data_IF_101653954402
#
_entry.id   IF_101653954402
#
_cell.length_a   1.000
_cell.length_b   1.000
_cell.length_c   1.000
_cell.angle_alpha   90.00
_cell.angle_beta   90.00
_cell.angle_gamma   90.00
#
_symmetry.space_group_name_H-M   'P 1'
#
loop_
_entity.id
_entity.type
_entity.pdbx_description
1 polymer ?
#
# COMPACT_ATOMS: atom_id res chain seq x y z
N UNK A 1 13.72 38.87 -78.29
CA UNK A 1 13.92 39.92 -77.04
C UNK A 1 12.57 39.32 -76.54
N UNK A 2 12.92 39.67 -75.09
CA UNK A 2 12.37 39.62 -73.64
C UNK A 2 11.38 38.60 -73.13
N UNK A 3 11.67 38.00 -71.55
CA UNK A 3 10.80 37.37 -71.23
C UNK A 3 10.96 35.81 -70.63
N UNK A 4 12.13 35.69 -70.05
CA UNK A 4 12.79 34.49 -69.74
C UNK A 4 13.58 34.39 -68.42
N UNK A 5 13.82 35.46 -67.63
CA UNK A 5 14.36 35.82 -66.59
C UNK A 5 13.98 36.68 -65.63
N UNK A 6 12.79 36.61 -65.45
CA UNK A 6 11.83 36.99 -64.48
C UNK A 6 11.18 36.03 -63.58
N UNK A 7 11.31 34.86 -63.38
CA UNK A 7 10.64 33.80 -62.66
C UNK A 7 11.34 32.97 -61.53
N UNK A 8 12.68 33.30 -61.63
CA UNK A 8 13.79 32.38 -60.77
C UNK A 8 14.33 32.76 -59.89
N UNK A 9 13.59 33.94 -59.01
CA UNK A 9 14.30 34.98 -57.94
C UNK A 9 13.49 35.10 -56.93
N UNK A 10 11.97 34.65 -57.26
CA UNK A 10 11.32 34.56 -55.95
C UNK A 10 10.63 33.08 -55.59
N UNK A 11 11.28 31.94 -56.07
CA UNK A 11 10.83 30.81 -55.07
C UNK A 11 12.24 30.49 -54.39
N UNK A 12 13.57 31.27 -53.83
CA UNK A 12 14.68 30.78 -53.02
C UNK A 12 14.53 31.46 -51.50
N UNK A 13 13.64 32.20 -51.60
CA UNK A 13 13.60 33.14 -50.39
C UNK A 13 12.56 32.28 -49.56
N UNK A 14 11.78 31.84 -49.42
CA UNK A 14 10.19 31.01 -48.81
C UNK A 14 11.03 29.69 -47.85
N UNK A 15 12.24 29.45 -48.14
CA UNK A 15 12.85 27.93 -47.74
C UNK A 15 13.70 28.23 -46.62
N UNK A 16 13.82 29.23 -45.88
CA UNK A 16 14.69 29.50 -44.73
C UNK A 16 14.26 30.13 -43.50
N UNK A 17 13.18 30.18 -43.18
CA UNK A 17 12.58 30.48 -41.86
C UNK A 17 12.31 29.37 -40.76
N UNK A 18 12.30 28.31 -41.59
CA UNK A 18 11.60 26.81 -40.91
C UNK A 18 12.51 26.11 -39.83
N UNK A 19 13.30 26.94 -39.85
CA UNK A 19 14.51 26.15 -38.63
C UNK A 19 15.87 27.12 -37.81
N UNK A 20 14.37 27.55 -36.96
CA UNK A 20 15.32 28.08 -35.82
C UNK A 20 13.92 28.45 -34.75
N UNK A 21 13.61 27.66 -33.43
CA UNK A 21 12.77 28.04 -32.12
C UNK A 21 13.91 28.54 -31.34
N UNK A 22 13.86 29.89 -31.22
CA UNK A 22 15.25 30.83 -30.51
C UNK A 22 15.15 29.51 -29.30
N UNK A 23 16.31 29.82 -28.32
CA UNK A 23 16.66 28.69 -27.25
C UNK A 23 15.84 29.25 -26.12
N UNK A 24 15.18 30.24 -25.95
CA UNK A 24 13.94 30.67 -25.46
C UNK A 24 12.84 30.04 -25.47
N UNK A 25 12.05 29.56 -26.80
CA UNK A 25 11.35 28.71 -26.82
C UNK A 25 11.46 27.62 -26.83
N UNK A 26 12.58 27.07 -26.94
CA UNK A 26 12.85 25.31 -26.42
C UNK A 26 12.40 25.18 -25.40
N UNK A 27 13.07 26.22 -24.57
CA UNK A 27 13.12 26.11 -23.10
C UNK A 27 11.56 26.03 -22.14
N UNK A 28 10.80 27.07 -22.46
CA UNK A 28 9.35 27.20 -22.66
C UNK A 28 8.64 25.84 -22.88
N UNK A 29 8.60 25.14 -23.67
CA UNK A 29 8.68 24.34 -24.40
C UNK A 29 8.28 22.47 -23.39
N UNK A 30 10.12 23.24 -23.11
CA UNK A 30 10.63 21.94 -22.56
C UNK A 30 10.18 21.92 -20.85
N UNK A 31 9.96 23.50 -20.57
CA UNK A 31 9.22 23.31 -18.91
C UNK A 31 7.56 22.90 -19.13
N UNK A 32 6.89 23.47 -19.90
CA UNK A 32 5.86 22.86 -20.29
C UNK A 32 5.09 21.44 -20.37
N UNK A 33 6.47 20.67 -21.17
CA UNK A 33 6.22 18.97 -21.39
C UNK A 33 6.49 18.67 -19.71
N UNK A 34 7.90 19.07 -19.43
CA UNK A 34 7.88 18.83 -18.07
C UNK A 34 6.96 18.76 -17.03
N UNK A 35 6.06 19.65 -16.98
CA UNK A 35 5.11 20.51 -16.03
C UNK A 35 3.84 19.20 -15.85
N UNK A 36 3.98 19.05 -17.49
CA UNK A 36 2.27 18.56 -18.21
C UNK A 36 3.61 16.31 -17.40
N UNK A 37 4.23 16.18 -17.79
CA UNK A 37 5.05 14.66 -17.58
C UNK A 37 4.74 15.10 -15.73
N UNK A 38 4.95 15.77 -15.04
CA UNK A 38 4.69 15.81 -13.57
C UNK A 38 3.26 15.79 -12.99
N UNK A 39 2.40 16.34 -13.49
CA UNK A 39 1.05 16.44 -13.41
C UNK A 39 0.50 15.23 -14.32
N UNK A 40 0.78 14.46 -14.73
CA UNK A 40 0.39 13.10 -15.75
C UNK A 40 0.99 12.41 -14.61
N UNK A 41 2.14 11.99 -14.15
CA UNK A 41 2.47 11.77 -13.27
C UNK A 41 2.37 11.69 -11.58
N UNK A 42 1.78 12.79 -11.28
CA UNK A 42 0.60 12.74 -9.80
C UNK A 42 -0.79 12.04 -9.90
N UNK A 43 -1.25 12.83 -11.08
CA UNK A 43 -2.59 12.00 -11.16
C UNK A 43 -2.58 10.40 -11.46
N UNK A 44 -1.58 9.94 -11.79
CA UNK A 44 -1.80 8.38 -12.55
C UNK A 44 -1.35 7.47 -10.55
N UNK A 45 -0.68 8.37 -10.12
CA UNK A 45 -0.46 8.05 -8.56
C UNK A 45 -1.30 8.09 -7.90
N UNK A 46 -1.48 9.40 -7.81
CA UNK A 46 -3.52 9.62 -7.19
C UNK A 46 -4.20 8.87 -7.66
N UNK A 47 -4.70 8.44 -9.10
CA UNK A 47 -5.60 7.05 -9.40
C UNK A 47 -5.14 5.83 -8.67
N UNK A 48 -4.10 5.83 -8.77
CA UNK A 48 -3.47 4.27 -7.60
C UNK A 48 -4.10 4.05 -6.93
N UNK A 49 -3.41 5.20 -6.02
CA UNK A 49 -4.00 5.57 -4.40
C UNK A 49 -5.14 5.52 -4.12
N UNK A 50 -5.81 5.73 -5.13
CA UNK A 50 -7.24 5.90 -4.81
C UNK A 50 -8.30 4.73 -5.40
N UNK A 51 -7.43 3.79 -6.64
CA UNK A 51 -8.18 2.53 -6.67
C UNK A 51 -7.99 1.27 -5.07
N UNK A 52 -6.35 1.82 -4.82
CA UNK A 52 -6.12 1.01 -3.54
C UNK A 52 -7.01 1.34 -2.38
N UNK A 53 -7.30 2.52 -2.26
CA UNK A 53 -8.22 2.88 -1.18
C UNK A 53 -9.37 2.42 -0.88
N UNK A 54 -10.36 2.23 -2.32
CA UNK A 54 -11.65 1.98 -2.64
C UNK A 54 -11.38 0.01 -2.43
N UNK A 55 -10.45 -0.10 -3.24
CA UNK A 55 -10.26 -1.87 -2.84
C UNK A 55 -10.08 -2.62 -2.21
N UNK A 56 -9.33 -1.29 -0.97
CA UNK A 56 -8.81 -1.90 0.37
C UNK A 56 -9.89 -1.76 1.25
N UNK A 57 -11.28 -0.81 1.23
CA UNK A 57 -12.13 -0.45 1.59
C UNK A 57 -13.42 -1.50 1.42
N UNK A 58 -13.37 -1.53 0.11
CA UNK A 58 -14.41 -3.21 0.08
C UNK A 58 -14.23 -3.99 0.21
N UNK A 59 -12.86 -4.62 0.11
CA UNK A 59 -12.06 -5.77 0.88
C UNK A 59 -12.26 -5.78 2.24
N UNK A 60 -12.59 -4.52 3.04
CA UNK A 60 -12.48 -4.37 4.74
C UNK A 60 -14.09 -4.87 4.60
N UNK A 61 -14.90 -4.16 3.62
CA UNK A 61 -16.59 -4.16 4.23
C UNK A 61 -16.69 -5.87 4.45
N UNK A 62 -16.29 -5.92 2.45
CA UNK A 62 -16.91 -7.59 2.42
C UNK A 62 -16.10 -8.58 3.81
N UNK A 63 -15.01 -8.42 4.22
CA UNK A 63 -14.33 -9.17 4.78
C UNK A 63 -15.23 -9.14 6.26
N UNK A 64 -15.70 -8.08 6.50
CA UNK A 64 -16.49 -7.66 8.15
C UNK A 64 -18.19 -8.16 7.48
N UNK A 65 -18.68 -8.35 6.58
CA UNK A 65 -19.62 -9.08 6.45
C UNK A 65 -19.70 -10.40 6.27
N UNK A 66 -18.15 -10.95 5.42
CA UNK A 66 -18.25 -12.45 5.92
C UNK A 66 -17.92 -12.74 7.32
N UNK A 67 -17.29 -12.20 8.07
CA UNK A 67 -17.30 -13.13 9.52
C UNK A 67 -18.11 -12.69 10.76
N UNK A 68 -18.89 -12.07 10.29
CA UNK A 68 -20.43 -11.40 11.64
C UNK A 68 -19.74 -10.47 12.07
N UNK A 69 -20.90 -9.80 12.91
CA UNK A 69 -20.61 -8.20 13.59
C UNK A 69 -19.62 -8.22 14.82
N UNK A 70 -19.18 -9.36 15.13
CA UNK A 70 -18.16 -9.14 16.00
C UNK A 70 -16.87 -8.84 16.36
N UNK A 71 -16.23 -8.76 14.71
CA UNK A 71 -15.17 -8.38 14.12
C UNK A 71 -15.18 -7.05 13.71
N UNK A 72 -14.61 -6.01 14.51
CA UNK A 72 -14.03 -4.34 14.19
C UNK A 72 -12.68 -4.78 13.66
N UNK A 73 -13.00 -4.42 12.33
CA UNK A 73 -11.72 -4.16 11.45
C UNK A 73 -10.83 -3.13 11.67
N UNK A 74 -9.98 -3.35 12.52
CA UNK A 74 -9.28 -1.96 12.48
C UNK A 74 -7.96 -1.42 11.99
N UNK A 75 -7.98 -1.17 10.71
CA UNK A 75 -6.59 -0.82 10.09
C UNK A 75 -6.37 0.68 10.46
N UNK A 76 -5.96 0.71 11.49
CA UNK A 76 -5.39 2.07 12.34
C UNK A 76 -4.64 2.88 10.99
N UNK A 77 -5.31 4.14 10.71
CA UNK A 77 -4.71 5.03 9.36
C UNK A 77 -3.00 4.99 9.42
N UNK A 78 -2.29 4.06 9.60
CA UNK A 78 -0.70 4.66 9.60
C UNK A 78 -0.33 3.66 8.58
N UNK A 79 0.49 4.63 7.48
CA UNK A 79 1.04 3.89 6.68
C UNK A 79 0.57 2.97 5.81
N UNK A 80 0.08 3.51 4.12
CA UNK A 80 -0.32 2.18 3.31
C UNK A 80 1.23 1.78 2.68
N UNK A 81 1.69 0.77 3.88
CA UNK A 81 2.88 -0.06 3.43
C UNK A 81 2.56 -0.87 2.16
N UNK A 82 2.73 -1.88 1.37
CA UNK A 82 2.40 -2.85 0.57
C UNK A 82 2.99 -4.26 1.46
N UNK A 83 3.34 -3.85 3.08
CA UNK A 83 3.36 -4.98 3.84
C UNK A 83 2.76 -4.68 5.23
N UNK A 84 1.77 -4.09 4.96
CA UNK A 84 0.85 -4.07 5.81
C UNK A 84 0.18 -4.86 6.15
N UNK A 85 -0.26 -5.82 7.30
CA UNK A 85 -0.93 -7.00 7.45
C UNK A 85 -2.12 -6.12 7.90
N UNK A 86 -3.59 -6.72 7.53
CA UNK A 86 -5.18 -6.49 7.66
C UNK A 86 -4.98 -7.52 8.38
N UNK A 87 -4.86 -6.88 10.16
CA UNK A 87 -5.20 -7.94 11.59
C UNK A 87 -6.86 -7.04 11.94
N UNK A 88 -7.66 -8.15 12.09
CA UNK A 88 -8.98 -8.13 12.85
C UNK A 88 -9.20 -9.14 14.26
N UNK A 89 -9.88 -8.43 14.79
CA UNK A 89 -9.90 -9.24 16.16
C UNK A 89 -11.68 -8.80 16.84
N UNK A 90 -11.75 -9.64 17.84
CA UNK A 90 -13.06 -9.64 18.26
C UNK A 90 -13.28 -8.12 19.24
N UNK A 91 -14.35 -8.14 19.89
CA UNK A 91 -14.53 -6.73 20.96
C UNK A 91 -14.29 -7.29 22.36
N UNK A 92 -13.91 -8.38 22.57
CA UNK A 92 -13.01 -8.75 23.98
C UNK A 92 -11.33 -8.61 23.70
N UNK A 93 -10.84 -8.67 22.72
CA UNK A 93 -9.57 -8.51 22.48
C UNK A 93 -9.43 -6.72 22.41
N UNK A 94 -10.09 -6.13 21.64
CA UNK A 94 -10.12 -4.64 22.39
C UNK A 94 -10.50 -4.14 23.47
N UNK A 95 -11.12 -4.65 24.14
CA UNK A 95 -11.38 -4.21 25.61
C UNK A 95 -9.75 -4.20 26.33
N UNK A 96 -9.31 -4.67 25.79
CA UNK A 96 -7.74 -5.17 26.44
C UNK A 96 -6.58 -4.56 26.01
N UNK A 97 -6.81 -4.31 24.25
CA UNK A 97 -5.57 -3.57 23.44
C UNK A 97 -6.36 -2.98 22.46
N UNK A 98 -5.39 -1.61 22.28
CA UNK A 98 -4.98 -1.09 20.87
C UNK A 98 -4.81 -1.64 20.32
N UNK A 99 -4.79 -1.46 18.70
CA UNK A 99 -3.74 -2.57 18.09
C UNK A 99 -3.33 -0.99 16.75
N UNK A 100 -2.21 -1.24 16.91
CA UNK A 100 -1.09 -0.29 16.00
C UNK A 100 -0.62 -0.87 14.90
N UNK A 101 0.20 -0.26 14.26
CA UNK A 101 0.76 -0.54 13.13
C UNK A 101 0.94 -2.05 13.33
N UNK A 102 0.66 -2.77 11.91
CA UNK A 102 1.21 -4.18 11.77
C UNK A 102 1.77 -4.47 10.36
N UNK A 103 2.70 -5.49 9.96
CA UNK A 103 3.53 -5.77 9.09
C UNK A 103 3.80 -7.40 8.77
N UNK A 104 3.36 -7.81 7.74
CA UNK A 104 4.36 -8.76 7.25
C UNK A 104 5.72 -8.63 7.21
N UNK A 105 6.55 -9.68 7.41
CA UNK A 105 8.10 -9.74 6.92
C UNK A 105 7.82 -11.16 6.23
N UNK A 106 9.13 -11.15 5.30
CA UNK A 106 9.14 -12.04 4.68
C UNK A 106 10.74 -11.82 3.83
N UNK A 107 11.49 -12.92 4.79
CA UNK A 107 13.21 -12.99 4.66
C UNK A 107 13.75 -14.40 3.74
N UNK A 108 13.94 -14.39 2.50
CA UNK A 108 13.76 -15.98 1.76
C UNK A 108 15.34 -16.40 2.46
N UNK A 109 16.43 -15.33 2.72
CA UNK A 109 17.57 -15.79 3.10
C UNK A 109 17.51 -16.86 4.86
N UNK A 110 16.91 -16.03 5.67
CA UNK A 110 16.73 -16.85 7.18
C UNK A 110 15.32 -17.67 6.45
N UNK A 111 14.48 -17.76 6.13
CA UNK A 111 13.43 -18.57 5.93
C UNK A 111 12.30 -18.31 6.57
N UNK A 112 13.00 -16.63 7.28
CA UNK A 112 11.83 -15.92 8.76
C UNK A 112 10.44 -15.79 7.78
N UNK A 113 9.32 -16.53 8.12
CA UNK A 113 7.77 -15.87 7.99
C UNK A 113 7.09 -15.47 9.23
N UNK A 114 6.91 -13.82 9.49
CA UNK A 114 6.52 -13.50 10.74
C UNK A 114 5.51 -12.72 10.35
N UNK A 115 4.24 -11.99 11.50
CA UNK A 115 3.93 -11.25 10.91
C UNK A 115 3.65 -10.01 12.79
N UNK A 116 4.11 -9.02 12.48
CA UNK A 116 4.69 -8.11 13.46
C UNK A 116 3.53 -7.02 14.21
N UNK A 117 2.67 -7.13 15.25
CA UNK A 117 1.44 -6.30 15.54
C UNK A 117 2.01 -5.20 16.61
N UNK A 118 2.18 -4.37 16.67
CA UNK A 118 2.30 -3.36 17.40
C UNK A 118 1.06 -3.22 18.52
N UNK A 119 1.23 -3.70 19.57
CA UNK A 119 -0.39 -3.25 20.65
C UNK A 119 0.42 -2.14 21.83
N UNK A 120 -1.30 -1.80 22.47
CA UNK A 120 -1.07 -1.05 23.41
C UNK A 120 -2.69 -1.02 24.75
N UNK A 121 -1.56 -1.62 25.87
CA UNK A 121 -2.21 -2.62 26.80
C UNK A 121 -3.19 -1.88 27.30
N UNK A 122 -4.51 -1.83 27.38
CA UNK A 122 -5.48 -0.96 27.98
C UNK A 122 -5.74 -1.58 29.51
N UNK A 123 -5.34 -2.96 29.88
CA UNK A 123 -5.42 -3.49 30.88
C UNK A 123 -3.85 -4.42 30.73
N UNK A 124 -3.18 -4.98 32.27
CA UNK A 124 -2.13 -5.75 32.52
C UNK A 124 -2.40 -7.38 32.03
N UNK A 125 -1.90 -7.88 31.18
CA UNK A 125 -1.85 -9.14 30.24
C UNK A 125 -0.29 -9.94 30.49
N UNK A 126 -1.01 -11.15 31.26
CA UNK A 126 0.10 -12.31 31.28
C UNK A 126 -0.39 -13.18 30.47
N UNK A 127 -0.61 -13.58 29.14
CA UNK A 127 -1.31 -15.14 29.14
C UNK A 127 -0.84 -15.00 27.08
N UNK A 128 -1.21 -15.93 26.66
CA UNK A 128 -1.13 -16.22 25.17
C UNK A 128 -1.70 -15.38 24.22
N UNK A 129 -0.99 -14.81 23.22
CA UNK A 129 -2.03 -13.89 21.97
C UNK A 129 -1.73 -15.28 21.04
N UNK A 130 -3.05 -15.08 20.14
CA UNK A 130 -2.66 -16.09 18.71
C UNK A 130 -2.76 -14.92 17.84
N UNK A 131 -2.38 -15.69 16.68
CA UNK A 131 -2.83 -14.72 15.61
C UNK A 131 -2.76 -15.86 14.28
N UNK A 132 -3.96 -16.12 13.64
CA UNK A 132 -4.72 -17.08 12.94
C UNK A 132 -4.29 -16.19 11.19
N UNK A 133 -3.73 -17.02 10.45
CA UNK A 133 -3.76 -16.44 8.40
C UNK A 133 -5.03 -17.27 8.10
N UNK A 134 -6.10 -16.62 7.15
CA UNK A 134 -6.79 -16.75 6.26
C UNK A 134 -6.59 -16.30 5.19
N UNK A 135 -6.72 -17.18 3.87
CA UNK A 135 -6.77 -17.03 2.86
C UNK A 135 -8.11 -16.25 2.13
N UNK A 136 -8.15 -15.81 1.11
CA UNK A 136 -9.18 -14.94 0.13
C UNK A 136 -10.55 -15.93 0.38
N UNK A 137 -10.48 -17.02 0.56
CA UNK A 137 -12.07 -18.06 0.84
C UNK A 137 -12.25 -18.36 2.04
N UNK A 138 -11.71 -17.56 3.13
CA UNK A 138 -11.69 -17.50 4.84
C UNK A 138 -11.72 -18.98 5.15
N UNK A 139 -10.61 -19.45 4.53
CA UNK A 139 -10.00 -20.94 4.88
C UNK A 139 -8.18 -20.30 5.83
N UNK A 140 -8.45 -21.17 7.19
CA UNK A 140 -7.02 -21.08 7.89
C UNK A 140 -6.15 -21.68 7.32
N UNK A 141 -5.11 -21.09 6.89
CA UNK A 141 -3.75 -21.26 6.19
C UNK A 141 -2.56 -21.16 7.07
N UNK A 142 -2.74 -20.90 8.36
CA UNK A 142 -2.15 -20.76 9.13
C UNK A 142 -2.19 -20.16 10.40
N UNK A 143 -1.07 -20.49 11.85
CA UNK A 143 -1.25 -19.90 13.13
C UNK A 143 -0.20 -20.11 13.73
N UNK A 144 0.18 -18.75 14.63
CA UNK A 144 1.08 -18.59 15.66
C UNK A 144 0.51 -18.48 16.98
N UNK A 145 1.36 -18.78 17.80
CA UNK A 145 1.26 -18.57 19.21
C UNK A 145 1.71 -18.21 20.03
N UNK A 146 2.14 -16.65 20.68
CA UNK A 146 3.09 -16.22 21.90
C UNK A 146 2.67 -16.05 22.97
N UNK A 147 3.68 -16.18 23.84
CA UNK A 147 2.84 -15.62 25.25
C UNK A 147 4.05 -14.52 25.57
N UNK A 148 2.64 -13.45 26.01
CA UNK A 148 3.14 -11.58 26.31
C UNK A 148 2.35 -11.90 27.92
N UNK A 149 3.64 -10.74 28.36
CA UNK A 149 3.30 -10.19 29.15
C UNK A 149 3.37 -8.24 28.97
N UNK A 150 2.77 -7.79 29.47
CA UNK A 150 1.86 -6.34 29.02
C UNK A 150 1.82 -5.97 30.45
N UNK A 151 2.16 -4.73 31.05
CA UNK A 151 1.37 -3.97 32.34
C UNK A 151 0.52 -3.15 31.65
N UNK A 152 -0.30 -2.64 32.58
CA UNK A 152 -1.02 -1.46 32.17
C UNK A 152 -0.48 -0.66 31.37
N UNK A 153 -0.90 0.26 30.43
CA UNK A 153 -0.52 1.50 29.66
C UNK A 153 0.85 1.16 28.65
N UNK A 154 1.31 -0.14 29.17
CA UNK A 154 2.63 -0.99 28.01
C UNK A 154 2.28 -1.27 26.82
N UNK A 155 3.29 -1.18 25.85
CA UNK A 155 3.25 -0.95 24.26
C UNK A 155 4.16 -1.94 23.68
N UNK A 156 3.63 -2.50 22.96
CA UNK A 156 5.47 -3.57 22.31
C UNK A 156 5.11 -4.23 20.93
N UNK A 157 5.86 -3.91 20.14
CA UNK A 157 5.73 -5.08 18.47
C UNK A 157 5.44 -6.54 19.24
N UNK A 158 5.11 -7.19 19.03
CA UNK A 158 4.75 -8.50 18.95
C UNK A 158 4.79 -9.50 17.72
N UNK A 159 6.05 -10.52 17.55
CA UNK A 159 6.34 -10.88 16.23
C UNK A 159 5.73 -12.36 16.76
N UNK A 160 5.13 -12.80 15.76
CA UNK A 160 4.55 -13.92 15.57
C UNK A 160 4.69 -14.78 14.38
N UNK A 161 5.88 -15.78 14.51
CA UNK A 161 6.76 -16.33 13.71
C UNK A 161 5.62 -17.55 12.89
N UNK A 162 5.68 -17.62 11.65
CA UNK A 162 4.65 -18.96 11.28
C UNK A 162 5.16 -20.10 10.32
N UNK A 163 4.62 -21.77 10.05
CA UNK A 163 5.53 -22.22 9.80
C UNK A 163 5.99 -21.71 8.55
N UNK A 164 7.86 -22.56 8.37
CA UNK A 164 8.31 -22.21 7.26
C UNK A 164 6.95 -22.49 5.47
N UNK A 165 6.18 -23.58 6.04
CA UNK A 165 4.79 -24.27 4.84
C UNK A 165 4.10 -23.39 4.59
N UNK A 166 3.76 -22.33 5.45
CA UNK A 166 2.68 -21.61 5.66
C UNK A 166 2.57 -20.51 4.74
N UNK A 167 1.69 -20.32 3.72
CA UNK A 167 1.68 -20.17 2.17
C UNK A 167 1.79 -18.02 2.79
N UNK A 168 2.10 -17.59 3.40
CA UNK A 168 1.51 -16.01 4.14
C UNK A 168 1.98 -14.80 3.18
N UNK A 169 2.16 -15.21 1.71
CA UNK A 169 1.82 -14.19 0.70
C UNK A 169 0.15 -14.50 0.33
N UNK A 170 -0.09 -15.52 0.28
CA UNK A 170 -1.48 -15.86 -0.06
C UNK A 170 -2.82 -15.62 1.34
N UNK A 171 -2.06 -14.93 2.22
CA UNK A 171 -3.25 -14.25 3.29
C UNK A 171 -3.66 -13.26 3.18
N UNK A 172 -4.98 -13.54 2.78
CA UNK A 172 -6.22 -12.02 2.94
C UNK A 172 -5.86 -11.22 4.30
N UNK A 173 -6.44 -12.08 5.20
CA UNK A 173 -5.83 -11.31 6.29
C UNK A 173 -5.85 -12.12 8.04
N UNK A 174 -5.47 -11.30 8.85
CA UNK A 174 -5.22 -12.38 9.80
C UNK A 174 -6.45 -11.84 10.95
N UNK A 175 -6.80 -13.01 12.13
CA UNK A 175 -7.19 -12.62 13.29
C UNK A 175 -6.45 -12.27 14.44
N UNK A 176 -6.22 -12.04 15.36
CA UNK A 176 -5.58 -12.17 16.23
C UNK A 176 -6.62 -11.54 18.09
N UNK A 177 -6.38 -13.11 18.56
CA UNK A 177 -7.11 -13.26 19.66
C UNK A 177 -6.40 -13.52 20.99
N UNK A 178 -7.36 -13.55 22.27
CA UNK A 178 -6.57 -14.42 23.21
C UNK A 178 -7.80 -14.75 23.96
N UNK A 179 -7.27 -15.70 25.03
CA UNK A 179 -8.41 -16.33 25.43
C UNK A 179 -7.60 -16.73 26.96
#
# INVERSE_FOLDING_TARGET
>A
MRNLKLTAITASLTLLLASCLSTEEKKIKAEEEGNALVSIKSKLLKGAGDALKTDGKEALESASEGLGEAFKGLTSGYDKSINQAKVLSDTTFLKTFEIGRTEKFYNDTTHIKKVTVYLIADKAFDKKLKLKAFDATDREIGRSTVKTKLEEDDAQFIDFEFDNRTPLLQADYFIISHN
#
